data_IF_156115111636
#
_entry.id   IF_156115111636
#
_cell.length_a   1.000
_cell.length_b   1.000
_cell.length_c   1.000
_cell.angle_alpha   90.00
_cell.angle_beta   90.00
_cell.angle_gamma   90.00
#
_symmetry.space_group_name_H-M   'P 1'
#
loop_
_entity.id
_entity.type
_entity.pdbx_description
1 polymer ?
#
# COMPACT_ATOMS: atom_id res chain seq x y z
N UNK A 1 -7.96 22.53 7.87
CA UNK A 1 -7.08 22.19 7.54
C UNK A 1 -6.96 20.68 6.53
N UNK A 2 -6.37 21.03 5.59
CA UNK A 2 -6.57 19.53 4.61
C UNK A 2 -5.19 19.36 5.02
N UNK A 3 -4.92 17.51 5.42
CA UNK A 3 -3.93 16.94 5.84
C UNK A 3 -3.45 15.99 4.51
N UNK A 4 -2.65 15.88 3.92
CA UNK A 4 -2.63 15.05 2.91
C UNK A 4 -1.32 13.85 3.33
N UNK A 5 -1.90 12.65 3.64
CA UNK A 5 -0.80 11.00 3.70
C UNK A 5 -0.52 10.83 2.48
N UNK A 6 1.04 10.29 3.21
CA UNK A 6 1.95 9.89 1.73
C UNK A 6 2.40 8.13 1.70
N UNK A 7 2.43 7.76 1.53
CA UNK A 7 2.99 6.11 1.48
C UNK A 7 3.57 5.75 0.51
N UNK A 8 4.81 5.35 0.85
CA UNK A 8 5.58 4.49 -0.60
C UNK A 8 5.10 3.03 -0.57
N UNK A 9 4.85 2.44 -1.77
CA UNK A 9 4.78 1.31 -1.68
C UNK A 9 5.93 0.40 -1.05
N UNK A 10 5.33 -1.21 -0.50
CA UNK A 10 5.69 -2.12 0.10
C UNK A 10 6.70 -2.55 -1.04
N UNK A 11 8.10 -3.24 -0.42
CA UNK A 11 9.13 -3.70 -0.73
C UNK A 11 8.91 -4.39 -2.12
N UNK A 12 9.22 -4.54 -3.67
CA UNK A 12 8.67 -5.21 -4.63
C UNK A 12 9.92 -5.73 -4.72
N UNK A 13 9.66 -6.70 -5.54
CA UNK A 13 11.10 -8.06 -6.29
C UNK A 13 12.05 -7.56 -6.43
N UNK A 14 12.17 -6.21 -7.01
CA UNK A 14 13.49 -5.81 -7.41
C UNK A 14 13.87 -5.00 -6.68
N UNK A 15 12.88 -4.06 -5.72
CA UNK A 15 13.87 -3.69 -4.44
C UNK A 15 14.63 -4.90 -3.98
N UNK A 16 14.19 -5.94 -3.25
CA UNK A 16 14.76 -7.00 -2.65
C UNK A 16 16.19 -7.73 -3.58
N UNK A 17 15.77 -7.12 -4.97
CA UNK A 17 17.01 -7.55 -5.94
C UNK A 17 18.31 -6.66 -6.46
N UNK A 18 17.95 -5.10 -5.36
CA UNK A 18 18.76 -4.18 -5.69
C UNK A 18 18.82 -3.30 -7.12
N UNK A 19 17.77 -4.09 -7.79
CA UNK A 19 17.62 -3.76 -9.39
C UNK A 19 16.69 -2.48 -9.37
N UNK A 20 17.45 -1.32 -10.66
CA UNK A 20 16.55 -0.09 -10.86
C UNK A 20 15.13 -0.76 -11.72
N UNK A 21 13.62 -0.19 -11.26
CA UNK A 21 12.58 -0.33 -11.25
C UNK A 21 12.08 0.90 -12.81
N UNK A 22 12.30 1.77 -12.34
CA UNK A 22 11.33 3.03 -13.60
C UNK A 22 9.82 2.56 -13.55
N UNK A 23 9.42 2.39 -14.59
CA UNK A 23 8.12 2.12 -14.80
C UNK A 23 7.94 0.69 -14.83
N UNK A 24 9.00 -0.13 -14.74
CA UNK A 24 9.05 -1.72 -15.25
C UNK A 24 8.25 -2.11 -13.58
N UNK A 25 7.05 -2.96 -13.96
CA UNK A 25 6.39 -3.63 -13.20
C UNK A 25 6.13 -4.49 -12.03
N UNK A 26 7.61 -4.57 -11.43
CA UNK A 26 7.46 -6.00 -10.27
C UNK A 26 6.53 -6.08 -9.22
N UNK A 27 5.82 -6.81 -8.74
CA UNK A 27 4.91 -6.93 -7.64
C UNK A 27 5.72 -6.92 -6.54
N UNK A 28 5.00 -6.79 -5.54
CA UNK A 28 5.57 -6.31 -3.78
C UNK A 28 5.97 -8.07 -3.54
N UNK A 29 6.64 -8.03 -2.45
CA UNK A 29 7.51 -9.32 -1.83
C UNK A 29 6.33 -9.25 -1.01
N UNK A 30 6.30 -10.89 -0.21
CA UNK A 30 5.32 -11.51 1.10
C UNK A 30 6.08 -10.10 2.02
N UNK A 31 7.22 -9.88 2.37
CA UNK A 31 7.55 -8.53 2.95
C UNK A 31 7.15 -7.14 2.71
N UNK A 32 7.34 -7.22 1.19
CA UNK A 32 6.25 -5.57 1.21
C UNK A 32 4.59 -5.80 1.72
N UNK A 33 4.50 -7.06 1.12
CA UNK A 33 2.54 -6.66 1.67
C UNK A 33 2.30 -7.18 3.10
N UNK A 34 3.68 -7.10 3.97
CA UNK A 34 3.33 -6.89 5.41
C UNK A 34 3.44 -5.85 5.93
N UNK A 35 4.69 -4.88 5.05
CA UNK A 35 4.68 -4.20 5.33
C UNK A 35 3.83 -3.07 4.74
N UNK A 36 2.79 -3.13 4.12
CA UNK A 36 1.60 -2.48 3.97
C UNK A 36 0.47 -2.83 4.86
N UNK A 37 0.38 -3.64 5.22
CA UNK A 37 -0.42 -4.48 6.37
C UNK A 37 -0.40 -3.47 7.60
N UNK A 38 1.16 -3.63 7.90
CA UNK A 38 1.60 -3.33 9.22
C UNK A 38 1.36 -1.49 9.24
N UNK A 39 1.46 -1.02 7.77
CA UNK A 39 1.15 0.64 7.57
C UNK A 39 -0.70 0.66 7.73
N UNK A 40 -1.38 -0.04 7.29
CA UNK A 40 -2.40 -0.17 7.39
C UNK A 40 -3.59 0.56 8.73
N UNK A 41 -2.62 -0.47 9.60
CA UNK A 41 -3.12 -0.24 10.99
C UNK A 41 -2.72 0.95 11.63
N UNK A 42 -1.74 2.07 10.83
CA UNK A 42 -1.32 3.05 11.58
C UNK A 42 -1.95 4.43 10.99
N UNK A 43 -3.29 3.99 9.83
CA UNK A 43 -3.41 4.94 9.21
C UNK A 43 -4.52 5.98 10.05
N UNK A 44 -4.56 6.85 9.98
CA UNK A 44 -5.96 7.79 10.45
C UNK A 44 -7.08 7.36 9.54
N UNK A 45 -8.26 8.10 9.86
CA UNK A 45 -9.46 8.33 9.06
C UNK A 45 -9.50 9.48 7.73
N UNK A 46 -9.76 8.80 6.29
CA UNK A 46 -9.24 9.20 5.43
C UNK A 46 -10.40 9.54 3.99
N UNK A 47 -10.80 10.27 3.27
CA UNK A 47 -11.70 10.26 2.45
C UNK A 47 -11.73 9.75 1.07
N UNK A 48 -10.30 9.79 0.78
CA UNK A 48 -9.82 9.33 -0.49
C UNK A 48 -8.48 8.65 -0.97
N UNK A 49 -8.11 8.02 -1.39
CA UNK A 49 -7.11 6.59 -1.65
C UNK A 49 -6.70 7.19 -3.45
N UNK A 50 -5.79 7.39 -3.53
CA UNK A 50 -4.88 7.09 -4.60
C UNK A 50 -3.91 6.68 -4.93
N UNK A 51 -3.28 6.14 -5.92
CA UNK A 51 -2.16 5.46 -6.71
C UNK A 51 -1.83 5.47 -8.04
N UNK A 52 -0.83 5.31 -8.42
CA UNK A 52 -0.33 5.08 -9.97
C UNK A 52 -1.23 3.96 -10.29
N UNK A 53 -0.59 3.45 -11.64
CA UNK A 53 -1.21 1.76 -11.87
C UNK A 53 -0.28 1.10 -11.78
N UNK A 54 1.52 1.28 -11.69
CA UNK A 54 2.01 0.72 -10.96
C UNK A 54 1.44 -0.43 -10.30
N UNK A 55 1.62 -2.16 -10.57
CA UNK A 55 1.41 -2.52 -9.41
C UNK A 55 1.71 -2.90 -8.29
N UNK A 56 2.89 -2.42 -8.29
CA UNK A 56 3.41 -1.99 -6.33
C UNK A 56 2.82 -1.60 -5.88
N UNK A 57 2.52 0.06 -6.21
CA UNK A 57 1.74 0.87 -5.79
C UNK A 57 0.17 0.51 -5.77
N UNK A 58 -0.75 -0.02 -6.65
CA UNK A 58 -1.76 -0.85 -7.09
C UNK A 58 -2.03 -1.73 -5.50
N UNK A 59 -1.43 -2.64 -5.46
CA UNK A 59 -1.24 -3.68 -4.05
C UNK A 59 -1.25 -3.18 -3.34
N UNK A 60 -0.07 -1.89 -2.78
CA UNK A 60 0.11 -1.37 -1.38
C UNK A 60 -1.19 -0.71 -1.06
N UNK A 61 -1.68 0.30 -1.94
CA UNK A 61 -3.10 0.97 -2.01
C UNK A 61 -4.52 -0.12 -1.96
N UNK A 62 -4.79 -1.26 -2.07
CA UNK A 62 -6.02 -2.51 -2.00
C UNK A 62 -5.11 -2.64 -0.85
N UNK A 63 -4.27 -3.16 -0.15
CA UNK A 63 -3.87 -3.76 1.42
C UNK A 63 -4.53 -2.96 2.15
N UNK A 64 -4.14 -1.60 1.55
CA UNK A 64 -4.44 -0.02 2.83
C UNK A 64 -6.43 -0.18 2.91
N UNK A 65 -6.81 -0.24 1.53
CA UNK A 65 -8.14 -0.70 1.95
C UNK A 65 -9.04 -1.70 2.49
N UNK A 66 -8.24 -2.21 1.51
CA UNK A 66 -9.14 -3.75 2.63
C UNK A 66 -9.11 -3.98 4.02
N UNK A 67 -8.29 -3.29 4.19
CA UNK A 67 -7.71 -3.14 5.71
C UNK A 67 -8.96 -2.31 6.73
N UNK A 68 -9.29 -1.48 6.00
CA UNK A 68 -10.38 -0.38 6.40
C UNK A 68 -11.48 -1.02 6.28
N UNK A 69 -11.86 -1.76 4.85
CA UNK A 69 -13.78 -2.51 4.79
C UNK A 69 -13.64 -3.21 5.95
N UNK A 70 -12.66 -3.95 6.28
CA UNK A 70 -12.66 -5.23 6.87
C UNK A 70 -12.68 -5.22 8.45
N UNK A 71 -11.98 -3.61 9.18
CA UNK A 71 -12.59 -3.03 10.16
C UNK A 71 -13.90 -2.12 10.32
N UNK A 72 -14.40 -1.70 9.20
CA UNK A 72 -15.42 -1.08 9.32
C UNK A 72 -16.70 -2.67 8.90
N UNK A 73 -16.55 -3.40 8.48
CA UNK A 73 -17.20 -4.77 8.56
C UNK A 73 -17.11 -5.56 9.97
N UNK A 74 -16.43 -5.14 10.94
CA UNK A 74 -16.26 -6.00 12.00
C UNK A 74 -16.41 -5.27 12.79
N UNK A 75 -17.34 -3.98 13.27
CA UNK A 75 -18.09 -3.51 13.92
C UNK A 75 -19.83 -3.07 13.95
N UNK A 76 -19.91 -3.63 12.48
CA UNK A 76 -21.49 -3.95 11.98
C UNK A 76 -22.01 -5.12 12.87
#
# INVERSE_FOLDING_TARGET
>A
MTKLLLVRHGQSEWNAMGRWQGKANPPLTDLGKEQALLAAKKLPDFSTLASSDLVRAKETAEILLQHIIGNLMTFL
#
